data_IF_718136588894
#
_entry.id   IF_718136588894
#
_cell.length_a   1.000
_cell.length_b   1.000
_cell.length_c   1.000
_cell.angle_alpha   90.00
_cell.angle_beta   90.00
_cell.angle_gamma   90.00
#
_symmetry.space_group_name_H-M   'P 1'
#
loop_
_entity.id
_entity.type
_entity.pdbx_description
1 polymer ?
#
# COMPACT_ATOMS: atom_id res chain seq x y z
N UNK A 1 -6.06 24.50 -0.95
CA UNK A 1 -6.32 23.30 -0.13
C UNK A 1 -6.04 21.86 -0.71
N UNK A 2 -4.57 21.10 -0.14
CA UNK A 2 -4.36 19.80 -1.20
C UNK A 2 -3.01 19.40 -0.60
N UNK A 3 -2.25 19.21 0.36
CA UNK A 3 -1.40 18.82 0.70
C UNK A 3 -1.26 17.34 1.41
N UNK A 4 -2.99 16.85 1.38
CA UNK A 4 -2.98 15.52 1.46
C UNK A 4 -2.89 14.53 0.67
N UNK A 5 -2.71 13.39 0.96
CA UNK A 5 -2.28 12.16 0.30
C UNK A 5 -3.65 11.81 -0.58
N UNK A 6 -4.39 11.39 -1.03
CA UNK A 6 -5.50 10.47 -1.66
C UNK A 6 -6.00 9.46 -0.42
N UNK A 7 -5.03 8.82 0.06
CA UNK A 7 -5.10 7.59 1.61
C UNK A 7 -5.82 8.70 2.94
N UNK A 8 -5.42 9.88 3.03
CA UNK A 8 -5.40 10.38 4.15
C UNK A 8 -6.74 11.52 4.05
N UNK A 9 -6.72 12.15 2.88
CA UNK A 9 -8.17 12.58 2.97
C UNK A 9 -9.47 11.46 2.90
N UNK A 10 -8.99 10.93 2.46
CA UNK A 10 -10.21 9.61 2.57
C UNK A 10 -10.29 9.09 4.41
N UNK A 11 -8.85 8.95 4.73
CA UNK A 11 -9.24 8.68 6.40
C UNK A 11 -9.88 9.57 7.33
N UNK A 12 -9.46 11.14 6.73
CA UNK A 12 -10.42 12.13 7.32
C UNK A 12 -11.63 11.92 7.14
N UNK A 13 -12.12 11.60 5.86
CA UNK A 13 -13.56 11.60 5.75
C UNK A 13 -14.30 10.47 6.42
N UNK A 14 -13.36 9.26 6.52
CA UNK A 14 -13.93 8.29 7.40
C UNK A 14 -13.84 8.32 8.97
N UNK A 15 -13.00 8.91 9.38
CA UNK A 15 -13.38 9.48 11.15
C UNK A 15 -14.26 10.87 10.87
N UNK A 16 -14.73 11.78 10.42
CA UNK A 16 -15.67 12.62 10.19
C UNK A 16 -17.25 11.49 10.56
N UNK A 17 -17.38 10.87 9.32
CA UNK A 17 -18.40 9.90 9.57
C UNK A 17 -18.88 9.53 10.88
N UNK A 18 -17.46 8.77 11.34
CA UNK A 18 -17.63 7.96 12.50
C UNK A 18 -18.31 9.01 14.03
N UNK A 19 -17.88 10.03 13.43
CA UNK A 19 -17.95 11.18 14.59
C UNK A 19 -19.37 11.79 14.53
N UNK A 20 -19.89 11.13 13.43
CA UNK A 20 -21.75 11.84 13.41
C UNK A 20 -22.37 10.49 14.25
N UNK A 21 -22.21 9.14 14.48
CA UNK A 21 -22.73 8.45 14.65
C UNK A 21 -23.64 7.63 14.39
N UNK A 22 -24.46 8.44 12.69
CA UNK A 22 -25.33 7.49 12.01
C UNK A 22 -25.53 6.36 12.47
N UNK A 23 -26.95 5.46 11.65
CA UNK A 23 -27.17 4.35 11.63
C UNK A 23 -27.92 4.16 10.72
N UNK A 24 -27.85 2.77 10.51
CA UNK A 24 -29.00 2.28 8.98
C UNK A 24 -28.31 3.17 7.57
N UNK A 25 -26.90 3.62 7.81
CA UNK A 25 -26.14 3.76 6.77
C UNK A 25 -26.14 2.84 6.14
N UNK A 26 -25.46 2.80 4.59
CA UNK A 26 -24.72 1.82 3.45
C UNK A 26 -23.13 2.47 3.55
N UNK A 27 -22.31 2.00 4.04
CA UNK A 27 -20.80 2.68 3.21
C UNK A 27 -20.31 1.85 2.91
N UNK A 28 -19.82 2.34 1.45
CA UNK A 28 -19.15 1.94 0.58
C UNK A 28 -17.70 2.48 0.66
N UNK A 29 -16.52 1.80 0.35
CA UNK A 29 -15.11 2.17 0.81
C UNK A 29 -14.24 1.79 -0.48
N UNK A 30 -13.33 2.34 -0.91
CA UNK A 30 -12.40 1.70 -2.09
C UNK A 30 -10.79 1.97 -1.87
N UNK A 31 -10.15 0.66 -1.24
CA UNK A 31 -9.20 0.65 -0.56
C UNK A 31 -8.55 1.01 0.18
N UNK A 32 -9.29 1.40 1.72
CA UNK A 32 -9.54 2.42 2.87
C UNK A 32 -7.73 1.98 3.41
N UNK A 33 -7.23 0.79 2.93
CA UNK A 33 -5.81 0.46 3.64
C UNK A 33 -4.41 1.33 2.68
N UNK A 34 -5.29 1.98 1.77
CA UNK A 34 -4.16 2.77 0.81
C UNK A 34 -3.18 3.71 1.57
N UNK A 35 -2.03 3.33 1.59
CA UNK A 35 -0.65 4.68 1.88
C UNK A 35 -0.81 4.45 3.64
N UNK A 36 -1.51 3.55 4.18
CA UNK A 36 -1.60 2.86 5.27
C UNK A 36 -0.35 2.12 6.16
N UNK A 37 0.46 2.42 7.06
CA UNK A 37 1.16 1.24 7.54
C UNK A 37 0.92 0.24 7.84
N UNK A 38 1.20 -1.04 7.80
CA UNK A 38 0.47 -2.21 8.79
C UNK A 38 0.43 -2.31 10.28
N UNK A 39 0.81 -1.70 10.98
CA UNK A 39 1.42 -1.49 12.12
C UNK A 39 -0.18 -0.61 12.28
N UNK A 40 -0.96 0.47 11.35
CA UNK A 40 -1.78 1.20 11.54
C UNK A 40 -3.02 0.75 10.90
N UNK A 41 -2.84 -0.62 9.87
CA UNK A 41 -4.20 -1.00 9.53
C UNK A 41 -5.50 -1.87 10.72
N UNK A 42 -4.91 -2.27 11.94
CA UNK A 42 -5.41 -2.69 12.88
C UNK A 42 -6.80 -2.05 13.69
N UNK A 43 -6.15 -0.48 13.57
CA UNK A 43 -7.29 0.43 13.68
C UNK A 43 -8.06 0.95 12.70
N UNK A 44 -7.76 0.79 11.15
CA UNK A 44 -8.52 0.90 10.48
C UNK A 44 -9.63 -0.06 10.28
N UNK A 45 -9.04 -1.06 11.07
CA UNK A 45 -10.18 -2.30 10.66
C UNK A 45 -11.26 -2.33 12.22
N UNK A 46 -10.65 -2.00 13.25
CA UNK A 46 -11.29 -1.60 14.07
C UNK A 46 -12.58 -0.44 14.48
N UNK A 47 -12.10 0.28 13.39
CA UNK A 47 -13.29 1.49 13.01
C UNK A 47 -14.25 0.63 12.07
N UNK A 48 -13.55 -0.07 10.57
CA UNK A 48 -14.93 -0.49 10.34
C UNK A 48 -15.74 -1.02 10.69
N UNK A 49 -15.36 -2.51 12.18
CA UNK A 49 -16.15 -3.24 12.76
C UNK A 49 -16.96 -2.30 13.53
N UNK A 50 -16.39 -1.21 13.74
CA UNK A 50 -17.33 -0.09 15.01
C UNK A 50 -18.70 0.19 14.09
N UNK A 51 -18.19 0.74 12.94
CA UNK A 51 -19.07 1.42 11.83
C UNK A 51 -20.47 0.20 11.61
N UNK A 52 -19.48 -0.90 11.36
CA UNK A 52 -21.10 -1.94 11.35
C UNK A 52 -21.64 -2.49 12.75
N UNK A 53 -20.76 -1.94 13.80
CA UNK A 53 -21.90 -2.68 15.11
C UNK A 53 -22.77 -0.94 15.71
N UNK A 54 -22.88 -0.25 14.95
CA UNK A 54 -23.43 0.83 15.41
C UNK A 54 -24.87 0.78 14.40
N UNK A 55 -24.85 -0.42 13.65
CA UNK A 55 -26.08 -0.53 12.59
C UNK A 55 -26.29 -0.09 11.11
N UNK A 56 -24.88 -0.05 10.73
CA UNK A 56 -24.64 0.39 9.50
C UNK A 56 -24.17 -1.06 8.61
N UNK A 57 -24.21 -1.07 7.18
CA UNK A 57 -24.01 -1.40 6.57
C UNK A 57 -22.61 -1.25 5.66
N UNK A 58 -21.23 -1.96 5.40
CA UNK A 58 -19.88 -1.69 5.15
C UNK A 58 -19.81 -2.48 4.11
N UNK A 59 -19.53 -1.91 3.38
CA UNK A 59 -18.67 -2.86 1.68
C UNK A 59 -17.42 -1.89 1.44
N UNK A 60 -16.32 -2.74 1.42
CA UNK A 60 -14.87 -2.50 1.25
C UNK A 60 -14.09 -3.24 -0.04
N UNK A 61 -13.42 -2.21 -0.82
CA UNK A 61 -12.97 -2.83 -1.75
C UNK A 61 -11.29 -3.06 -1.27
N UNK A 62 -11.01 -4.07 -1.10
CA UNK A 62 -9.88 -4.48 -0.17
C UNK A 62 -9.14 -5.56 -0.89
N UNK A 63 -7.56 -5.63 -0.56
CA UNK A 63 -6.38 -6.52 -0.55
C UNK A 63 -5.79 -7.25 0.63
N UNK A 64 -5.90 -6.60 1.47
CA UNK A 64 -4.95 -6.97 2.39
C UNK A 64 -6.00 -7.96 3.44
N UNK A 65 -5.11 -8.67 3.76
CA UNK A 65 -5.25 -10.21 4.43
C UNK A 65 -5.95 -10.12 5.73
N UNK A 66 -5.46 -8.86 6.37
CA UNK A 66 -5.89 -9.00 7.85
C UNK A 66 -8.04 -8.42 7.67
N UNK A 67 -8.20 -7.66 6.90
CA UNK A 67 -9.16 -7.09 6.26
C UNK A 67 -9.85 -8.32 5.96
N UNK A 68 -9.73 -9.07 5.09
CA UNK A 68 -10.18 -10.24 4.46
C UNK A 68 -10.63 -11.02 5.63
N UNK A 69 -9.63 -11.64 6.28
CA UNK A 69 -9.69 -12.49 7.16
C UNK A 69 -10.60 -12.00 8.29
N UNK A 70 -10.77 -10.82 8.54
CA UNK A 70 -12.00 -10.32 9.51
C UNK A 70 -13.45 -9.45 9.05
N UNK A 71 -13.61 -9.64 7.65
CA UNK A 71 -14.82 -9.94 6.93
C UNK A 71 -15.86 -10.96 7.40
N UNK A 72 -16.89 -10.62 7.69
CA UNK A 72 -18.22 -11.35 7.63
C UNK A 72 -18.34 -11.87 6.75
N UNK A 73 -18.76 -10.77 5.79
CA UNK A 73 -18.55 -11.76 4.33
C UNK A 73 -18.00 -11.33 2.92
N UNK A 74 -17.16 -11.95 1.96
CA UNK A 74 -16.47 -12.00 1.51
C UNK A 74 -16.95 -12.51 -0.03
N UNK A 75 -16.97 -11.29 -1.00
CA UNK A 75 -16.92 -11.53 -2.98
C UNK A 75 -15.83 -11.59 -3.63
N UNK A 76 -15.42 -12.27 -4.13
CA UNK A 76 -14.36 -12.41 -5.10
C UNK A 76 -14.60 -12.67 -6.24
N UNK A 77 -14.02 -11.54 -7.04
CA UNK A 77 -14.65 -10.85 -8.60
C UNK A 77 -13.04 -11.85 -8.85
N UNK A 78 -13.11 -12.04 -9.83
CA UNK A 78 -12.29 -12.85 -10.86
C UNK A 78 -12.54 -13.62 -12.41
N UNK A 79 -12.13 -14.55 -12.93
CA UNK A 79 -10.34 -15.35 -12.44
C UNK A 79 -9.78 -14.37 -12.98
N UNK A 80 -9.33 -13.51 -13.66
CA UNK A 80 -8.13 -12.14 -14.04
C UNK A 80 -8.91 -10.61 -14.01
N UNK A 81 -7.92 -10.08 -14.66
CA UNK A 81 -8.53 -8.51 -14.79
C UNK A 81 -8.92 -8.71 -16.17
N UNK A 82 -9.54 -7.23 -16.59
CA UNK A 82 -10.48 -6.92 -17.66
C UNK A 82 -11.06 -8.19 -18.09
N UNK A 83 -10.26 -8.55 -19.62
CA UNK A 83 -11.43 -9.52 -20.39
C UNK A 83 -11.52 -10.70 -19.88
N UNK A 84 -10.72 -10.84 -19.39
CA UNK A 84 -10.62 -12.42 -18.12
C UNK A 84 -11.15 -11.90 -16.93
N UNK A 85 -11.82 -11.05 -16.39
CA UNK A 85 -12.54 -10.85 -15.51
C UNK A 85 -14.07 -10.52 -15.57
N UNK A 86 -14.38 -9.99 -13.86
CA UNK A 86 -16.18 -9.73 -14.34
C UNK A 86 -17.25 -10.55 -13.80
N UNK A 87 -16.56 -11.83 -13.23
CA UNK A 87 -17.47 -13.08 -12.54
C UNK A 87 -17.06 -12.68 -11.31
N UNK A 88 -18.14 -13.69 -10.31
CA UNK A 88 -18.12 -13.87 -9.03
C UNK A 88 -17.67 -15.18 -8.92
N UNK A 89 -15.97 -15.35 -8.68
CA UNK A 89 -15.28 -16.85 -8.59
C UNK A 89 -15.76 -17.32 -7.22
N UNK A 90 -16.22 -16.84 -6.19
CA UNK A 90 -16.51 -17.28 -4.99
C UNK A 90 -16.94 -16.46 -4.30
N UNK A 91 -18.12 -16.46 -3.14
CA UNK A 91 -18.96 -15.71 -1.98
C UNK A 91 -18.78 -16.63 -0.97
N UNK A 92 -19.05 -15.83 -0.11
CA UNK A 92 -19.75 -16.45 1.48
C UNK A 92 -18.84 -15.83 2.58
N UNK A 93 -18.34 -16.98 3.79
CA UNK A 93 -17.50 -16.27 4.69
C UNK A 93 -16.23 -17.12 4.24
N UNK A 94 -15.06 -16.47 5.45
CA UNK A 94 -13.67 -17.18 5.31
C UNK A 94 -13.52 -18.30 4.67
N UNK A 95 -14.30 -19.44 5.17
CA UNK A 95 -14.45 -20.80 5.51
C UNK A 95 -14.75 -21.11 3.95
N UNK A 96 -15.52 -20.57 3.15
CA UNK A 96 -16.36 -20.85 2.04
C UNK A 96 -15.30 -20.06 0.77
N UNK A 97 -14.33 -19.58 0.81
CA UNK A 97 -12.92 -18.76 0.03
C UNK A 97 -12.13 -19.50 0.38
N UNK A 98 -11.79 -19.82 1.24
CA UNK A 98 -10.56 -20.94 1.58
C UNK A 98 -10.52 -22.40 0.96
N UNK A 99 -11.70 -22.46 0.74
CA UNK A 99 -12.12 -24.18 0.06
C UNK A 99 -12.48 -23.83 -1.12
N UNK A 100 -12.47 -22.70 -1.78
CA UNK A 100 -12.90 -22.47 -3.15
C UNK A 100 -11.54 -22.87 -4.22
N UNK A 101 -11.40 -23.92 -4.59
CA UNK A 101 -9.90 -24.16 -5.71
C UNK A 101 -10.34 -23.10 -6.65
N UNK A 102 -11.41 -22.38 -7.07
CA UNK A 102 -11.32 -21.42 -7.91
C UNK A 102 -11.13 -19.86 -7.84
N UNK A 103 -10.90 -19.70 -6.30
CA UNK A 103 -10.83 -18.49 -5.79
C UNK A 103 -9.45 -18.28 -5.43
N UNK A 104 -8.43 -17.18 -6.51
CA UNK A 104 -6.85 -17.30 -6.35
C UNK A 104 -6.53 -16.63 -4.76
N UNK A 105 -7.79 -15.56 -4.44
CA UNK A 105 -7.86 -15.07 -3.35
C UNK A 105 -7.20 -16.12 -2.13
N UNK A 106 -8.62 -17.13 -1.93
CA UNK A 106 -8.66 -18.24 -1.38
C UNK A 106 -7.48 -19.06 -1.04
N UNK A 107 -6.46 -19.05 -2.80
CA UNK A 107 -5.40 -19.53 -2.40
C UNK A 107 -3.88 -19.04 -1.66
N UNK A 108 -4.34 -18.02 -1.80
CA UNK A 108 -3.02 -16.87 -1.22
C UNK A 108 -3.64 -17.46 0.08
N UNK A 109 -4.58 -16.83 0.53
CA UNK A 109 -4.94 -16.76 1.95
C UNK A 109 -4.48 -18.01 2.45
N UNK A 110 -4.86 -19.21 2.22
CA UNK A 110 -4.92 -20.83 2.64
C UNK A 110 -3.22 -21.09 2.07
N UNK A 111 -2.44 -20.37 1.39
CA UNK A 111 -1.05 -20.55 1.91
C UNK A 111 -0.97 -21.87 0.64
N UNK A 112 -1.57 -22.10 -0.11
CA UNK A 112 -1.82 -22.66 -1.48
C UNK A 112 -0.90 -21.87 -2.53
N UNK A 113 -1.07 -21.20 -2.89
CA UNK A 113 0.12 -20.43 -3.33
C UNK A 113 0.52 -19.17 -2.69
N UNK A 114 2.04 -18.92 -2.97
CA UNK A 114 2.57 -17.59 -1.98
C UNK A 114 3.90 -16.89 -2.81
N UNK A 115 3.82 -16.03 -2.07
CA UNK A 115 5.17 -15.06 -3.03
C UNK A 115 6.46 -15.78 -2.31
N UNK A 116 6.78 -15.67 -3.04
CA UNK A 116 8.41 -17.08 -3.28
C UNK A 116 9.44 -15.56 -3.17
N UNK A 117 10.36 -15.30 -1.87
CA UNK A 117 11.25 -14.88 -1.35
C UNK A 117 12.24 -15.06 -1.90
N UNK A 118 13.14 -14.72 -2.71
CA UNK A 118 14.22 -14.85 -3.32
C UNK A 118 15.22 -14.93 -2.33
N UNK A 119 15.72 -16.49 -2.44
CA UNK A 119 16.64 -17.50 -1.62
C UNK A 119 18.11 -16.41 -1.55
N UNK A 120 18.56 -16.04 -2.71
CA UNK A 120 19.66 -15.29 -3.02
C UNK A 120 19.19 -13.42 -3.56
N UNK A 121 19.71 -12.70 -2.55
CA UNK A 121 19.69 -10.80 -2.71
C UNK A 121 21.17 -10.99 -3.49
N UNK A 122 21.16 -9.93 -4.55
CA UNK A 122 22.25 -9.36 -5.30
C UNK A 122 22.85 -8.87 -4.08
N UNK A 123 24.18 -8.83 -4.19
CA UNK A 123 25.07 -8.69 -3.56
C UNK A 123 25.78 -6.74 -3.86
N UNK A 124 25.33 -5.84 -2.65
CA UNK A 124 25.46 -4.18 -2.56
C UNK A 124 27.09 -3.94 -3.58
N UNK A 125 26.84 -3.20 -4.60
CA UNK A 125 27.96 -2.99 -5.19
C UNK A 125 28.56 -1.50 -4.39
N UNK A 126 29.67 -0.46 -5.27
CA UNK A 126 30.36 0.25 -4.24
C UNK A 126 29.48 1.53 -4.48
N UNK A 127 28.51 1.63 -5.87
CA UNK A 127 28.01 2.75 -6.60
C UNK A 127 26.77 3.14 -5.89
N UNK A 128 27.11 4.30 -5.56
CA UNK A 128 25.62 4.70 -4.51
C UNK A 128 24.93 6.05 -4.91
N UNK A 129 23.82 6.53 -5.17
CA UNK A 129 23.45 7.52 -4.88
C UNK A 129 23.83 8.50 -3.27
N UNK A 130 24.24 9.39 -2.92
CA UNK A 130 24.56 10.03 -1.82
C UNK A 130 23.51 11.69 -1.58
N UNK A 131 22.71 11.58 -0.73
CA UNK A 131 21.93 12.67 -0.30
C UNK A 131 22.67 13.08 0.49
N UNK A 132 22.77 14.52 1.12
CA UNK A 132 23.49 14.56 2.14
C UNK A 132 22.58 15.98 2.46
N UNK A 133 22.46 16.32 3.89
CA UNK A 133 22.17 16.95 4.92
C UNK A 133 20.07 17.26 4.32
N UNK A 134 20.12 16.33 4.02
CA UNK A 134 18.24 16.33 3.65
C UNK A 134 17.66 16.53 4.78
N UNK A 135 16.87 18.33 4.54
CA UNK A 135 16.51 19.00 5.41
C UNK A 135 14.54 19.72 5.33
N UNK A 136 14.30 18.97 4.35
CA UNK A 136 12.90 19.33 3.55
C UNK A 136 12.06 18.21 4.78
N UNK A 137 10.57 19.09 4.73
CA UNK A 137 9.72 19.11 5.91
C UNK A 137 10.32 18.75 6.96
N UNK A 138 9.70 17.62 7.42
CA UNK A 138 10.38 16.73 8.93
C UNK A 138 10.91 16.28 8.98
N UNK A 139 12.33 16.36 7.93
CA UNK A 139 13.54 15.47 7.68
C UNK A 139 14.46 16.53 8.58
N UNK A 140 15.38 15.66 9.07
CA UNK A 140 16.19 16.40 10.25
C UNK A 140 17.53 16.03 10.02
N UNK A 141 17.82 17.03 8.94
CA UNK A 141 19.25 16.93 8.39
C UNK A 141 19.79 15.49 7.96
N UNK A 142 19.06 14.58 7.40
CA UNK A 142 19.55 13.32 7.44
C UNK A 142 20.77 13.00 5.95
N UNK A 143 21.62 12.08 6.44
CA UNK A 143 21.98 11.54 5.01
C UNK A 143 22.08 10.21 4.72
N UNK A 144 21.50 9.85 3.47
CA UNK A 144 21.28 8.95 2.90
C UNK A 144 22.44 8.43 1.99
N UNK A 145 22.63 6.81 1.77
CA UNK A 145 23.44 6.30 0.83
C UNK A 145 22.19 5.25 0.10
N UNK A 146 22.10 5.39 -1.10
CA UNK A 146 21.18 4.41 -2.25
C UNK A 146 21.84 3.75 -2.97
N UNK A 147 22.35 2.39 -2.44
CA UNK A 147 23.02 1.34 -3.45
C UNK A 147 22.55 0.99 -4.78
N UNK A 148 23.39 1.44 -6.10
CA UNK A 148 22.72 1.39 -6.97
C UNK A 148 23.00 0.07 -7.59
N UNK A 149 22.18 -0.43 -8.85
CA UNK A 149 22.16 -1.57 -9.08
C UNK A 149 21.54 -2.93 -8.53
N UNK A 150 20.60 -2.85 -6.70
CA UNK A 150 19.66 -3.58 -6.37
C UNK A 150 18.66 -3.05 -6.12
N UNK A 151 17.49 -3.78 -6.11
CA UNK A 151 16.58 -3.48 -5.17
C UNK A 151 16.24 -3.25 -3.84
N UNK A 152 16.26 -1.90 -3.94
CA UNK A 152 15.65 -0.96 -2.47
C UNK A 152 14.57 -0.47 -2.26
N UNK A 153 14.19 -0.46 -1.07
CA UNK A 153 12.79 -0.31 -0.02
C UNK A 153 13.09 0.51 0.84
N UNK A 154 12.48 2.12 0.35
CA UNK A 154 12.22 2.86 1.41
C UNK A 154 11.07 2.89 2.62
N UNK A 155 10.70 2.43 3.44
CA UNK A 155 9.62 1.88 4.41
C UNK A 155 9.62 3.12 5.46
N UNK A 156 8.63 2.75 6.54
CA UNK A 156 8.45 3.75 7.49
C UNK A 156 6.48 4.05 7.34
N UNK A 157 6.34 4.50 8.40
CA UNK A 157 5.19 4.34 9.16
C UNK A 157 4.26 5.92 8.65
N UNK A 158 3.22 6.31 8.21
CA UNK A 158 2.52 7.59 7.48
C UNK A 158 3.49 8.71 8.08
N UNK A 159 3.72 9.47 7.22
CA UNK A 159 4.29 11.14 7.65
C UNK A 159 5.70 10.88 8.24
N UNK A 160 6.24 9.22 8.52
CA UNK A 160 8.06 9.56 8.05
C UNK A 160 8.82 10.45 7.22
N UNK A 161 8.21 11.20 6.11
CA UNK A 161 9.26 11.85 5.73
C UNK A 161 9.43 10.91 4.28
N UNK A 162 8.76 9.78 3.90
CA UNK A 162 9.20 8.64 3.00
C UNK A 162 9.05 9.46 1.37
N UNK A 163 7.79 10.09 1.03
CA UNK A 163 7.63 11.00 -0.07
C UNK A 163 8.55 11.97 -0.19
N UNK A 164 8.38 12.28 0.68
CA UNK A 164 9.65 14.10 1.01
C UNK A 164 11.16 13.48 0.37
N UNK A 165 11.71 12.68 0.71
CA UNK A 165 12.74 12.14 0.88
C UNK A 165 12.88 11.53 -0.94
N UNK A 166 11.75 10.98 -1.01
CA UNK A 166 11.66 10.45 -3.01
C UNK A 166 11.29 11.72 -4.00
N UNK A 167 9.90 12.00 -3.42
CA UNK A 167 9.54 13.08 -4.44
C UNK A 167 10.08 14.33 -4.79
N UNK A 168 10.02 14.75 -3.44
CA UNK A 168 10.69 16.29 -2.93
C UNK A 168 11.85 16.70 -3.38
N UNK A 169 12.82 15.60 -3.10
CA UNK A 169 14.19 15.70 -3.02
C UNK A 169 14.93 15.11 -3.72
N UNK A 170 14.97 13.59 -3.76
CA UNK A 170 15.59 12.53 -5.03
C UNK A 170 15.37 12.92 -6.58
N UNK A 171 13.65 12.83 -6.30
CA UNK A 171 13.30 12.95 -7.88
C UNK A 171 13.67 14.23 -8.70
N UNK A 172 13.65 15.61 -7.79
CA UNK A 172 13.65 16.98 -8.51
C UNK A 172 15.26 16.49 -8.91
N UNK A 173 16.06 16.44 -7.84
CA UNK A 173 17.69 16.01 -8.26
C UNK A 173 18.49 15.38 -9.55
N UNK A 174 17.67 14.10 -9.55
CA UNK A 174 18.16 13.26 -10.50
C UNK A 174 17.40 13.71 -11.85
N UNK A 175 16.03 14.50 -11.54
CA UNK A 175 15.90 14.76 -13.02
C UNK A 175 16.43 16.25 -13.50
N UNK A 176 17.16 17.28 -12.50
CA UNK A 176 17.77 18.42 -12.98
C UNK A 176 19.35 17.87 -13.50
N UNK A 177 19.53 16.93 -12.92
CA UNK A 177 20.45 16.56 -13.17
C UNK A 177 21.13 15.45 -14.34
N UNK A 178 19.90 14.54 -14.98
CA UNK A 178 19.51 13.99 -15.85
C UNK A 178 19.62 15.00 -17.22
N UNK A 179 19.14 16.00 -16.96
CA UNK A 179 18.44 17.02 -18.12
C UNK A 179 19.57 17.91 -17.87
N UNK A 180 20.71 17.70 -17.51
CA UNK A 180 21.82 19.17 -17.97
C UNK A 180 22.73 18.52 -18.31
N UNK A 181 22.51 17.40 -19.83
CA UNK A 181 23.08 17.17 -20.42
C UNK A 181 24.67 16.81 -19.96
N UNK A 182 25.29 16.53 -18.77
CA UNK A 182 26.51 16.17 -18.76
C UNK A 182 26.12 14.97 -18.21
N UNK A 183 27.04 14.14 -19.72
CA UNK A 183 27.01 12.73 -19.95
C UNK A 183 27.14 11.80 -18.70
N UNK A 184 26.04 11.09 -18.34
CA UNK A 184 25.78 10.18 -17.03
C UNK A 184 26.58 8.84 -17.76
N UNK A 185 27.94 8.36 -17.14
CA UNK A 185 28.38 7.38 -17.21
C UNK A 185 27.47 6.72 -15.91
N UNK A 186 26.66 5.46 -16.49
CA UNK A 186 26.06 4.50 -15.75
C UNK A 186 26.53 3.80 -14.79
N UNK A 187 27.92 3.62 -15.04
CA UNK A 187 28.67 2.49 -14.75
C UNK A 187 29.00 0.90 -14.96
N UNK A 188 27.93 1.11 -16.45
CA UNK A 188 27.81 -0.06 -16.98
C UNK A 188 27.98 -0.07 -18.49
N UNK A 189 28.93 0.09 -18.81
CA UNK A 189 30.02 -0.04 -19.85
C UNK A 189 30.97 -1.33 -19.99
N UNK A 190 31.38 -1.86 -20.48
CA UNK A 190 32.10 -2.89 -20.42
C UNK A 190 33.37 -2.96 -19.81
#
# INVERSE_FOLDING_TARGET
SGTLSGGEAQRIRLATQIGSALAGVLYVLDEPSIGLHQRDNEKLISTLVNLKELGNTVIVVEHDEQTLRTADYIIDIGPGAGIYGGEIVAKGTLSDILNNDHSVTGKYLSGQLKIEVPKIRRKVGKSEIVILNASKNNLKNINVRIPLGVFTVITGVSGSGKSTLLNEILYPALDSRLKSNTSYFDGFGD
#
